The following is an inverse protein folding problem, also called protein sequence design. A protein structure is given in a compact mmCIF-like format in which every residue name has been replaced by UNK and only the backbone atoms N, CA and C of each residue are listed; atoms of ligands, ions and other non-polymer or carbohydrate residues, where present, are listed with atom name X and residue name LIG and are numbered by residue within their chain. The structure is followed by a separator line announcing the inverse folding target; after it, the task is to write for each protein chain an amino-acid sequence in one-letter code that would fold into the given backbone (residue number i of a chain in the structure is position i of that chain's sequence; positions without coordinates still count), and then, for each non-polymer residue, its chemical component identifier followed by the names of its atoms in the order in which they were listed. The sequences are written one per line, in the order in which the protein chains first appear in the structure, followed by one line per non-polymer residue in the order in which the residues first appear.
data_IF_892944440591
#
_entry.id   IF_892944440591
#
_cell.length_a   1.000
_cell.length_b   1.000
_cell.length_c   1.000
_cell.angle_alpha   90.00
_cell.angle_beta   90.00
_cell.angle_gamma   90.00
#
_symmetry.space_group_name_H-M   'P 1'
#
loop_
_entity.id
_entity.type
_entity.pdbx_description
1 polymer ?
#
# COMPACT_ATOMS: atom_id res chain seq x y z
N UNK A 1 -32.74 -74.05 12.15
CA UNK A 1 -32.21 -73.58 13.17
C UNK A 1 -30.35 -73.74 12.36
N UNK A 2 -30.07 -72.59 12.52
CA UNK A 2 -28.35 -72.46 12.15
C UNK A 2 -28.57 -71.69 10.74
N UNK A 3 -27.92 -70.83 10.22
CA UNK A 3 -28.29 -70.01 8.93
C UNK A 3 -28.52 -68.35 8.83
N UNK A 4 -28.29 -67.79 10.12
CA UNK A 4 -28.53 -66.28 9.78
C UNK A 4 -27.48 -65.51 10.66
N UNK A 5 -26.52 -66.06 11.12
CA UNK A 5 -25.15 -65.18 11.60
C UNK A 5 -24.23 -65.05 10.97
N UNK A 6 -24.07 -65.09 9.27
CA UNK A 6 -22.93 -64.85 8.29
C UNK A 6 -23.25 -64.24 6.94
N UNK A 7 -23.89 -62.97 7.51
CA UNK A 7 -24.26 -62.05 6.55
C UNK A 7 -24.17 -61.01 7.19
N UNK A 8 -23.85 -60.53 8.57
CA UNK A 8 -23.58 -59.69 9.28
C UNK A 8 -22.58 -58.96 9.63
N UNK A 9 -21.48 -59.44 8.84
CA UNK A 9 -20.19 -58.88 8.88
C UNK A 9 -19.42 -58.58 7.69
N UNK A 10 -19.88 -58.68 6.94
CA UNK A 10 -19.27 -57.74 5.68
C UNK A 10 -20.10 -56.27 5.10
N UNK A 11 -21.11 -56.24 5.47
CA UNK A 11 -21.78 -54.85 5.50
C UNK A 11 -20.46 -53.78 6.28
N UNK A 12 -19.88 -54.14 6.81
CA UNK A 12 -18.78 -53.24 7.87
C UNK A 12 -17.68 -52.48 7.08
N UNK A 13 -17.50 -52.93 6.32
CA UNK A 13 -16.05 -53.03 5.74
C UNK A 13 -16.24 -52.34 4.00
N UNK A 14 -17.37 -51.71 3.96
CA UNK A 14 -17.81 -50.72 2.49
C UNK A 14 -17.81 -49.69 3.46
N UNK A 15 -17.97 -49.36 4.72
CA UNK A 15 -17.95 -47.82 5.34
C UNK A 15 -16.35 -46.83 5.15
N UNK A 16 -15.75 -47.26 4.31
CA UNK A 16 -14.83 -46.78 4.11
C UNK A 16 -14.15 -45.92 2.68
N UNK A 17 -15.28 -45.23 1.93
CA UNK A 17 -15.34 -44.62 1.12
C UNK A 17 -16.29 -43.65 0.99
N UNK A 18 -15.80 -42.19 0.50
CA UNK A 18 -17.00 -41.05 0.37
C UNK A 18 -17.27 -40.03 1.92
N UNK A 19 -16.30 -40.33 2.86
CA UNK A 19 -16.42 -37.93 3.16
C UNK A 19 -14.54 -37.91 2.29
N UNK A 20 -14.25 -37.41 1.62
CA UNK A 20 -14.11 -36.40 1.01
C UNK A 20 -14.53 -35.08 1.80
N UNK A 21 -13.52 -34.82 2.92
CA UNK A 21 -13.90 -33.45 3.60
C UNK A 21 -13.15 -32.92 2.83
N UNK A 22 -13.76 -31.94 1.41
CA UNK A 22 -13.36 -30.75 1.40
C UNK A 22 -12.44 -29.92 2.41
N UNK A 23 -11.06 -30.05 2.88
CA UNK A 23 -10.58 -29.03 3.32
C UNK A 23 -10.87 -28.24 2.38
N UNK A 24 -11.96 -27.30 2.59
CA UNK A 24 -11.27 -26.00 1.70
C UNK A 24 -10.35 -25.33 3.05
N UNK A 25 -9.45 -25.71 2.32
CA UNK A 25 -8.02 -24.39 2.82
C UNK A 25 -8.79 -22.85 3.12
N UNK A 26 -8.77 -22.52 3.88
CA UNK A 26 -8.87 -21.18 4.05
C UNK A 26 -7.71 -20.26 2.96
N UNK A 27 -8.34 -20.04 1.99
CA UNK A 27 -7.51 -19.86 0.74
C UNK A 27 -7.00 -18.50 1.38
N UNK A 28 -5.82 -17.90 1.60
CA UNK A 28 -5.31 -16.92 1.75
C UNK A 28 -6.10 -15.39 1.27
N UNK A 29 -6.88 -14.76 2.49
CA UNK A 29 -7.68 -13.94 2.43
C UNK A 29 -7.57 -12.63 0.89
N UNK A 30 -6.19 -13.15 0.72
CA UNK A 30 -5.66 -11.68 -0.32
C UNK A 30 -4.68 -12.54 -1.04
N UNK A 31 -4.64 -12.58 -2.41
CA UNK A 31 -3.66 -12.95 -3.35
C UNK A 31 -1.77 -13.04 -2.98
N UNK A 32 -1.72 -11.80 -2.32
CA UNK A 32 -0.27 -11.40 -1.44
C UNK A 32 -0.06 -11.81 -0.10
N UNK A 33 1.26 -11.68 0.08
CA UNK A 33 1.62 -12.28 1.25
C UNK A 33 1.57 -11.08 2.19
N UNK A 34 1.02 -10.09 2.34
CA UNK A 34 1.40 -8.11 2.50
C UNK A 34 2.68 -7.51 2.34
N UNK A 35 2.65 -7.68 1.06
CA UNK A 35 3.77 -6.81 0.56
C UNK A 35 3.32 -5.21 0.75
N UNK A 36 4.11 -4.19 1.72
CA UNK A 36 4.32 -2.54 1.72
C UNK A 36 4.68 -2.05 0.36
N UNK A 37 4.87 -3.01 -0.66
CA UNK A 37 5.14 -2.21 -1.84
C UNK A 37 4.42 -1.24 -2.76
N UNK A 38 4.49 -0.64 -2.33
CA UNK A 38 3.34 0.75 -3.61
C UNK A 38 3.67 -0.08 -4.98
N UNK A 39 2.46 0.06 -5.70
CA UNK A 39 2.20 -0.02 -7.16
C UNK A 39 2.21 1.35 -7.70
N UNK A 40 2.82 1.49 -9.19
CA UNK A 40 1.95 2.68 -9.58
C UNK A 40 2.17 2.11 -11.04
N UNK A 41 0.93 2.91 -11.35
CA UNK A 41 0.79 3.19 -13.19
C UNK A 41 0.80 4.85 -13.63
N UNK A 42 0.81 4.66 -14.65
CA UNK A 42 0.28 6.13 -15.45
C UNK A 42 -1.20 5.81 -15.84
N UNK A 43 -2.02 6.56 -15.72
CA UNK A 43 -2.96 6.68 -16.54
C UNK A 43 -3.56 6.58 -17.74
N UNK A 44 -2.45 6.87 -18.46
CA UNK A 44 -2.35 6.27 -19.51
C UNK A 44 -2.45 4.61 -20.09
N UNK A 45 -1.93 4.15 -18.61
CA UNK A 45 -2.30 2.60 -18.83
C UNK A 45 -3.82 2.28 -18.22
N UNK A 46 -4.56 3.20 -18.27
CA UNK A 46 -5.79 3.11 -17.68
C UNK A 46 -6.98 3.85 -18.27
N UNK A 47 -6.57 4.26 -19.87
CA UNK A 47 -7.51 5.02 -20.83
C UNK A 47 -9.11 5.03 -20.56
N UNK A 48 -9.73 4.31 -19.96
CA UNK A 48 -10.94 4.64 -19.80
C UNK A 48 -11.55 5.71 -18.38
N UNK A 49 -10.26 5.86 -17.57
CA UNK A 49 -10.16 7.08 -16.64
C UNK A 49 -9.76 8.26 -17.07
N UNK A 50 -9.05 8.46 -18.36
CA UNK A 50 -8.69 9.36 -18.73
C UNK A 50 -9.96 10.80 -18.66
N UNK A 51 -9.86 11.69 -18.21
CA UNK A 51 -10.26 13.24 -17.92
C UNK A 51 -11.21 12.99 -17.31
N UNK A 52 -11.14 11.86 -16.17
CA UNK A 52 -11.61 12.01 -14.90
C UNK A 52 -11.33 12.65 -14.03
N UNK A 53 -12.09 13.72 -13.06
CA UNK A 53 -11.68 14.89 -12.35
C UNK A 53 -11.15 13.50 -11.22
N UNK A 54 -10.15 13.63 -10.39
CA UNK A 54 -9.61 13.22 -9.40
C UNK A 54 -10.62 13.16 -8.28
N UNK A 55 -11.81 13.47 -8.42
CA UNK A 55 -12.85 13.54 -7.05
C UNK A 55 -13.64 12.46 -7.36
N UNK A 56 -13.47 12.26 -8.83
CA UNK A 56 -14.83 11.34 -9.19
C UNK A 56 -14.23 9.81 -9.50
N UNK A 57 -13.06 9.29 -8.79
CA UNK A 57 -12.39 8.39 -8.82
C UNK A 57 -12.46 7.50 -7.60
N UNK A 58 -12.26 6.06 -8.12
CA UNK A 58 -12.22 5.29 -6.49
C UNK A 58 -12.11 3.73 -7.38
N UNK A 59 -11.27 3.51 -6.25
CA UNK A 59 -10.81 2.12 -5.95
C UNK A 59 -11.25 1.10 -5.69
N UNK A 60 -11.21 -0.23 -5.81
CA UNK A 60 -11.98 -1.76 -5.14
C UNK A 60 -10.96 -2.66 -5.20
N UNK A 61 -11.01 -3.86 -4.99
CA UNK A 61 -10.97 -4.85 -4.39
C UNK A 61 -11.44 -6.25 -4.36
N UNK A 62 -11.65 -7.28 -4.86
CA UNK A 62 -12.58 -8.33 -4.39
C UNK A 62 -11.71 -9.13 -3.31
N UNK A 63 -12.32 -9.97 -2.55
CA UNK A 63 -12.13 -10.67 -1.34
C UNK A 63 -12.81 -11.92 -1.43
N UNK A 64 -12.66 -12.39 -0.65
CA UNK A 64 -13.31 -14.08 0.19
C UNK A 64 -15.23 -13.10 0.37
N UNK A 65 -15.13 -12.04 0.55
CA UNK A 65 -16.24 -11.07 1.40
C UNK A 65 -16.66 -10.31 0.08
N UNK A 66 -16.68 -10.28 -0.98
CA UNK A 66 -16.89 -9.41 -2.00
C UNK A 66 -16.24 -8.29 -2.18
N UNK A 67 -16.47 -7.01 -2.97
CA UNK A 67 -15.89 -5.85 -3.33
C UNK A 67 -15.53 -5.09 -2.29
N UNK A 68 -14.58 -4.64 -1.89
CA UNK A 68 -14.28 -3.77 -0.79
C UNK A 68 -13.33 -2.12 -1.19
N UNK A 69 -13.80 -1.06 -0.80
CA UNK A 69 -12.71 0.09 -1.32
C UNK A 69 -11.59 0.16 -0.72
N UNK A 70 -10.07 0.09 -2.12
CA UNK A 70 -9.10 0.54 -1.61
C UNK A 70 -8.45 1.65 -1.34
N UNK A 71 -7.19 2.37 -0.43
CA UNK A 71 -7.09 3.64 -0.78
C UNK A 71 -6.10 3.27 -2.10
N UNK A 72 -5.92 4.83 -2.86
CA UNK A 72 -5.34 5.05 -3.60
C UNK A 72 -4.48 6.45 -3.99
N UNK A 73 -3.63 6.89 -4.42
CA UNK A 73 -3.05 7.93 -4.60
C UNK A 73 -3.20 8.68 -5.84
N UNK A 74 -4.00 9.79 -6.76
CA UNK A 74 -3.36 10.62 -7.60
C UNK A 74 -2.10 11.61 -7.28
N UNK A 75 -1.07 11.48 -7.83
CA UNK A 75 -0.34 12.56 -8.10
C UNK A 75 -0.53 12.99 -9.75
N UNK A 76 -0.82 14.49 -10.01
CA UNK A 76 -0.41 15.07 -10.87
C UNK A 76 0.83 15.19 -11.41
N UNK A 77 1.30 14.90 -12.68
CA UNK A 77 2.77 15.54 -13.11
C UNK A 77 2.37 16.47 -14.35
N UNK A 78 3.27 17.31 -14.41
CA UNK A 78 3.18 18.59 -15.40
C UNK A 78 4.17 18.05 -16.84
N UNK A 79 4.49 18.91 -17.50
CA UNK A 79 5.08 18.35 -18.97
C UNK A 79 6.35 18.18 -18.23
N UNK A 80 7.25 18.69 -17.76
CA UNK A 80 8.17 18.16 -16.82
C UNK A 80 8.58 17.18 -16.07
N UNK A 81 7.44 16.46 -15.93
CA UNK A 81 7.40 15.40 -15.09
C UNK A 81 7.45 15.49 -13.59
N UNK A 82 7.09 16.83 -13.37
CA UNK A 82 7.33 16.87 -11.44
C UNK A 82 5.48 16.78 -11.10
N UNK A 83 5.90 16.72 -9.97
CA UNK A 83 4.36 16.22 -9.17
C UNK A 83 4.20 17.72 -8.87
N UNK A 84 2.99 17.88 -8.48
CA UNK A 84 2.25 18.90 -9.16
C UNK A 84 0.92 18.99 -7.95
N UNK A 85 0.47 20.01 -7.30
CA UNK A 85 -0.52 20.01 -6.40
C UNK A 85 -1.43 20.86 -6.77
N UNK A 86 -2.94 20.32 -7.03
CA UNK A 86 -4.03 20.61 -7.22
C UNK A 86 -4.30 21.47 -6.14
N UNK A 87 -3.93 21.81 -4.76
CA UNK A 87 -4.93 22.56 -3.51
C UNK A 87 -3.99 23.53 -3.50
N UNK A 88 -2.74 24.28 -3.77
CA UNK A 88 -1.91 24.76 -3.31
C UNK A 88 -1.54 25.85 -4.27
N UNK A 89 -1.39 27.23 -4.06
CA UNK A 89 -1.38 28.48 -4.61
C UNK A 89 0.56 29.05 -4.46
N UNK A 90 0.90 28.31 -4.39
CA UNK A 90 2.71 28.45 -3.89
C UNK A 90 2.99 28.59 -6.11
N UNK A 91 3.10 28.94 -6.48
CA UNK A 91 3.62 29.07 -8.32
C UNK A 91 5.02 28.95 -8.16
N UNK A 92 5.70 27.88 -7.42
CA UNK A 92 7.05 27.49 -7.56
C UNK A 92 6.91 26.33 -8.63
N UNK A 93 6.18 25.83 -9.25
CA UNK A 93 5.78 25.03 -10.17
C UNK A 93 5.32 24.93 -11.25
N UNK A 94 5.10 25.20 -12.55
CA UNK A 94 4.42 25.25 -13.78
C UNK A 94 3.58 24.20 -13.15
N UNK A 95 1.72 24.19 -13.63
CA UNK A 95 0.80 23.24 -13.14
C UNK A 95 0.83 22.26 -14.39
N UNK A 96 0.20 21.63 -13.77
CA UNK A 96 -0.40 20.54 -14.96
C UNK A 96 -1.03 21.17 -16.19
N UNK A 97 -1.35 20.59 -16.92
CA UNK A 97 -1.95 21.04 -18.19
C UNK A 97 -3.60 21.00 -18.37
N UNK A 98 -3.80 19.93 -17.30
CA UNK A 98 -5.46 19.88 -16.77
C UNK A 98 -5.75 19.00 -15.41
N UNK A 99 -5.49 20.87 -15.10
CA UNK A 99 -5.30 20.92 -13.68
C UNK A 99 -6.48 20.08 -12.81
N UNK A 100 -6.44 19.17 -12.12
CA UNK A 100 -7.79 18.28 -10.88
C UNK A 100 -8.33 17.22 -12.33
N UNK A 101 -7.66 16.95 -13.37
CA UNK A 101 -8.06 15.50 -14.16
C UNK A 101 -7.63 14.99 -14.38
N UNK A 102 -7.71 13.64 -14.87
CA UNK A 102 -6.41 12.58 -14.75
C UNK A 102 -6.12 12.95 -16.16
N UNK A 103 -4.71 12.92 -17.12
CA UNK A 103 -4.32 13.15 -18.09
C UNK A 103 -3.54 11.56 -18.55
N UNK A 104 -2.41 11.45 -19.10
CA UNK A 104 -1.61 10.38 -19.56
C UNK A 104 -0.53 9.86 -18.43
N UNK A 105 0.13 11.39 -17.99
CA UNK A 105 1.57 11.12 -17.38
C UNK A 105 0.99 11.13 -15.78
N UNK A 106 -0.05 11.56 -15.46
CA UNK A 106 -0.25 11.10 -14.04
C UNK A 106 -0.15 10.09 -13.47
N UNK A 107 0.23 9.22 -11.90
CA UNK A 107 0.65 8.63 -11.49
C UNK A 107 -0.72 8.53 -10.51
N UNK A 108 -1.13 6.94 -11.06
CA UNK A 108 -2.27 6.60 -10.02
C UNK A 108 -1.10 5.26 -8.86
N UNK A 109 -1.17 5.24 -7.56
CA UNK A 109 -0.78 4.69 -6.87
C UNK A 109 -1.21 4.31 -6.04
N UNK A 110 -1.44 2.84 -5.51
CA UNK A 110 -1.77 2.21 -4.38
C UNK A 110 -1.18 1.28 -3.68
N UNK A 111 -1.36 0.57 -2.47
CA UNK A 111 -0.53 -0.39 -1.74
C UNK A 111 -0.79 -2.39 -2.62
N UNK A 112 0.53 -2.76 -2.87
CA UNK A 112 0.14 -3.98 -3.41
C UNK A 112 -0.53 -4.59 -2.95
N UNK A 113 -0.42 -4.84 -1.19
CA UNK A 113 -0.90 -5.57 -0.26
C UNK A 113 -2.89 -5.23 -0.43
N UNK A 114 -3.68 -4.05 -0.78
CA UNK A 114 -4.53 -3.68 -1.19
C UNK A 114 -5.13 -4.52 -2.41
N UNK A 115 -4.67 -5.02 -3.54
CA UNK A 115 -5.03 -6.01 -4.31
C UNK A 115 -5.99 -7.13 -3.89
N UNK A 116 -6.50 -7.11 -4.38
CA UNK A 116 -7.66 -8.34 -4.47
C UNK A 116 -7.23 -9.92 -6.03
N UNK A 117 -8.66 -10.78 -5.25
CA UNK A 117 -8.68 -11.34 -6.25
C UNK A 117 -9.48 -10.60 -7.57
N UNK A 118 -9.56 -11.29 -8.53
CA UNK A 118 -10.47 -11.18 -9.99
C UNK A 118 -12.09 -11.03 -9.26
N UNK A 119 -12.47 -10.27 -9.50
CA UNK A 119 -14.05 -9.86 -8.89
C UNK A 119 -15.21 -10.65 -10.15
N UNK A 120 -16.12 -11.56 -9.76
CA UNK A 120 -17.25 -12.19 -11.01
C UNK A 120 -17.99 -10.82 -11.22
N UNK A 121 -18.59 -11.35 -12.67
CA UNK A 121 -18.89 -9.96 -13.24
C UNK A 121 -20.53 -9.44 -12.45
N UNK A 122 -21.19 -10.40 -11.52
CA UNK A 122 -21.80 -9.50 -10.51
C UNK A 122 -21.92 -8.39 -9.54
N UNK A 123 -20.83 -8.89 -8.70
CA UNK A 123 -20.23 -8.49 -8.03
C UNK A 123 -19.70 -6.95 -8.13
N UNK A 124 -19.01 -6.54 -9.94
CA UNK A 124 -18.66 -5.64 -10.58
C UNK A 124 -20.29 -4.70 -10.83
N UNK A 125 -21.24 -5.32 -11.31
CA UNK A 125 -22.85 -5.28 -11.85
C UNK A 125 -22.57 -3.77 -10.78
N UNK A 126 -22.62 -4.20 -9.37
CA UNK A 126 -22.82 -3.53 -8.30
C UNK A 126 -22.40 -2.05 -8.66
N UNK A 127 -21.18 -2.01 -9.15
CA UNK A 127 -20.82 -0.47 -9.55
C UNK A 127 -21.31 0.28 -10.03
N UNK A 128 -21.46 1.75 -10.05
CA UNK A 128 -22.35 3.09 -10.99
C UNK A 128 -21.52 3.28 -11.76
N UNK A 129 -20.73 3.55 -12.93
CA UNK A 129 -19.64 4.37 -13.59
C UNK A 129 -18.90 3.31 -14.04
N UNK A 130 -17.93 3.85 -14.84
CA UNK A 130 -16.99 3.41 -15.92
C UNK A 130 -16.00 2.88 -14.92
N UNK A 131 -15.84 1.30 -15.24
CA UNK A 131 -15.28 -0.15 -14.20
C UNK A 131 -14.14 -0.57 -15.09
N UNK A 132 -12.94 -0.07 -14.66
CA UNK A 132 -11.68 -0.48 -15.52
C UNK A 132 -10.76 -1.59 -14.46
N UNK A 133 -10.37 -2.48 -14.89
CA UNK A 133 -9.73 -3.70 -13.99
C UNK A 133 -8.31 -3.51 -14.49
N UNK A 134 -7.04 -3.34 -13.53
CA UNK A 134 -6.16 -3.47 -13.80
C UNK A 134 -5.25 -4.81 -12.98
N UNK A 135 -5.07 -5.92 -13.93
CA UNK A 135 -4.18 -7.04 -13.35
C UNK A 135 -2.97 -7.00 -13.19
N UNK A 136 -2.97 -7.68 -12.06
CA UNK A 136 -1.15 -7.25 -11.72
C UNK A 136 -0.49 -8.69 -11.30
N UNK A 137 0.53 -8.74 -12.11
CA UNK A 137 1.55 -9.99 -12.24
C UNK A 137 3.04 -9.72 -12.10
N UNK A 138 3.24 -10.42 -10.72
CA UNK A 138 4.92 -10.21 -10.64
C UNK A 138 5.03 -11.62 -9.57
N UNK A 139 6.59 -11.99 -9.62
CA UNK A 139 7.33 -13.21 -8.99
C UNK A 139 7.07 -13.18 -7.75
N UNK A 140 6.89 -12.17 -6.55
CA UNK A 140 6.78 -12.52 -5.75
C UNK A 140 4.98 -12.01 -5.25
N UNK A 141 3.81 -12.64 -5.81
CA UNK A 141 3.04 -12.71 -5.79
C UNK A 141 2.90 -14.12 -5.83
N UNK A 142 1.64 -14.61 -4.84
CA UNK A 142 1.13 -16.15 -4.94
C UNK A 142 0.23 -16.42 -5.88
N UNK A 143 -0.18 -15.65 -6.93
CA UNK A 143 -1.47 -15.50 -7.65
C UNK A 143 -1.28 -13.84 -7.72
N UNK A 144 -1.79 -14.05 -8.87
CA UNK A 144 -1.99 -12.68 -10.25
C UNK A 144 -3.53 -12.03 -9.12
N UNK A 145 -2.63 -10.67 -8.82
CA UNK A 145 -3.75 -10.35 -8.11
C UNK A 145 -4.60 -9.06 -9.43
N UNK A 146 -5.79 -8.57 -8.61
CA UNK A 146 -6.12 -7.16 -9.30
C UNK A 146 -6.81 -6.47 -8.60
N UNK A 147 -6.89 -5.18 -9.18
CA UNK A 147 -7.72 -3.49 -8.64
C UNK A 147 -8.87 -3.07 -9.75
N UNK A 148 -9.76 -2.93 -9.59
CA UNK A 148 -10.71 -2.38 -10.38
C UNK A 148 -10.60 -0.38 -10.08
N UNK A 149 -10.57 0.24 -11.14
CA UNK A 149 -10.53 1.53 -11.06
C UNK A 149 -11.98 2.26 -11.62
N UNK A 150 -12.76 2.99 -10.48
CA UNK A 150 -14.12 3.09 -10.89
C UNK A 150 -14.09 5.24 -11.18
N UNK A 151 -15.01 5.30 -12.56
CA UNK A 151 -15.23 6.63 -12.32
C UNK A 151 -16.42 6.68 -12.42
N UNK A 152 -16.85 7.86 -11.60
CA UNK A 152 -18.39 7.90 -11.12
C UNK A 152 -18.35 9.55 -10.95
N UNK A 153 -19.83 9.61 -10.90
CA UNK A 153 -20.30 11.40 -10.69
C UNK A 153 -19.61 11.64 -9.79
N UNK A 154 -19.93 10.82 -8.31
CA UNK A 154 -19.43 11.60 -6.60
C UNK A 154 -18.25 10.34 -6.21
N UNK A 155 -17.35 9.68 -6.82
CA UNK A 155 -16.54 9.35 -6.98
C UNK A 155 -16.28 8.63 -5.48
N UNK A 156 -15.53 8.25 -4.94
CA UNK A 156 -15.48 7.16 -3.36
C UNK A 156 -13.97 7.54 -3.42
N UNK A 157 -14.08 8.57 -1.87
CA UNK A 157 -12.39 8.63 -1.45
C UNK A 157 -12.41 7.64 -0.58
N UNK A 158 -11.81 6.70 0.12
CA UNK A 158 -11.35 5.71 0.85
C UNK A 158 -11.25 6.75 2.61
N UNK A 159 -11.56 6.63 3.42
CA UNK A 159 -11.57 7.11 4.95
C UNK A 159 -9.67 6.82 5.38
N UNK A 160 -9.07 6.17 4.61
CA UNK A 160 -7.95 5.79 5.10
C UNK A 160 -7.21 6.30 3.95
N UNK A 161 -6.32 7.19 4.91
CA UNK A 161 -4.98 8.08 3.76
C UNK A 161 -4.22 7.51 4.54
N UNK A 162 -3.37 6.78 3.33
CA UNK A 162 -1.61 6.37 3.98
C UNK A 162 -0.55 7.38 4.78
N UNK A 163 -1.20 8.50 4.19
CA UNK A 163 -0.33 9.46 4.41
C UNK A 163 -1.06 10.69 5.31
N UNK A 164 -0.72 11.60 6.00
CA UNK A 164 -1.09 12.83 6.51
C UNK A 164 -0.12 13.64 6.52
N UNK A 165 -0.37 15.04 5.87
CA UNK A 165 0.99 15.99 6.30
C UNK A 165 0.53 16.92 6.58
N UNK A 166 0.92 17.51 7.58
CA UNK A 166 0.58 18.83 8.83
C UNK A 166 1.68 19.84 8.00
N UNK A 167 1.23 20.68 7.53
CA UNK A 167 2.15 21.73 6.61
C UNK A 167 2.63 22.54 8.63
N UNK A 168 1.54 22.72 8.87
CA UNK A 168 2.33 23.32 10.38
C UNK A 168 2.89 22.61 10.94
N UNK A 169 3.22 21.65 10.98
CA UNK A 169 4.07 21.27 11.87
C UNK A 169 5.41 20.53 11.67
N UNK A 170 5.25 21.14 10.28
CA UNK A 170 6.32 20.14 8.91
C UNK A 170 6.00 18.78 9.30
N UNK A 171 5.01 17.76 9.23
CA UNK A 171 5.36 16.83 10.04
C UNK A 171 4.12 16.02 8.25
N UNK A 172 4.96 14.55 8.61
CA UNK A 172 4.70 13.31 7.45
C UNK A 172 4.56 12.33 8.71
N UNK A 173 2.73 11.49 8.60
CA UNK A 173 2.45 10.77 9.25
C UNK A 173 1.66 9.97 8.73
N UNK A 174 2.29 8.38 8.86
CA UNK A 174 1.60 7.33 8.55
C UNK A 174 1.54 6.57 9.68
N UNK A 175 0.59 5.49 9.52
CA UNK A 175 -0.06 4.40 10.41
C UNK A 175 1.22 3.71 10.84
N UNK A 176 2.39 3.82 10.34
CA UNK A 176 3.53 2.91 10.87
C UNK A 176 4.55 3.93 11.67
N UNK A 177 4.75 5.03 10.88
CA UNK A 177 5.66 6.18 11.17
C UNK A 177 5.52 7.51 10.88
N UNK A 178 6.21 8.78 12.04
CA UNK A 178 6.03 10.19 11.66
C UNK A 178 7.26 10.37 11.28
N UNK A 179 7.56 11.13 10.46
CA UNK A 179 8.50 12.04 9.99
C UNK A 179 8.77 13.73 10.40
N UNK A 180 9.23 14.85 11.11
CA UNK A 180 9.38 15.66 11.00
C UNK A 180 10.52 16.38 10.54
N UNK A 181 10.33 17.95 9.60
CA UNK A 181 11.66 18.33 9.07
C UNK A 181 11.75 19.69 9.23
N UNK A 182 12.87 20.23 9.56
CA UNK A 182 13.22 21.53 9.98
C UNK A 182 13.04 22.38 8.80
N UNK A 183 11.84 23.73 8.55
CA UNK A 183 11.76 24.42 7.36
C UNK A 183 12.83 25.50 6.78
N UNK A 184 13.66 25.31 7.87
CA UNK A 184 15.15 26.07 8.03
C UNK A 184 16.08 25.56 6.90
N UNK A 185 15.83 24.40 6.68
CA UNK A 185 16.93 23.31 6.53
C UNK A 185 16.39 22.20 5.64
N UNK A 186 15.78 22.16 4.59
CA UNK A 186 15.55 21.36 3.69
C UNK A 186 16.42 20.15 3.93
N UNK A 187 15.87 18.74 3.86
CA UNK A 187 16.74 17.25 3.62
C UNK A 187 16.96 17.16 5.00
N UNK A 188 16.89 18.11 6.50
CA UNK A 188 17.49 17.87 7.66
C UNK A 188 15.71 17.19 8.39
N UNK A 189 15.82 15.98 8.49
CA UNK A 189 14.46 15.17 9.19
C UNK A 189 14.97 15.59 10.76
N UNK A 190 13.90 15.71 11.71
CA UNK A 190 14.37 16.20 13.09
C UNK A 190 13.88 14.92 13.65
N UNK A 191 13.07 14.41 13.47
CA UNK A 191 12.47 13.02 14.27
C UNK A 191 11.78 12.11 13.07
N UNK A 192 12.26 11.07 13.46
CA UNK A 192 11.84 9.48 12.61
C UNK A 192 11.34 8.93 14.11
N UNK A 193 9.96 9.06 13.79
CA UNK A 193 9.07 8.00 14.76
C UNK A 193 8.40 6.77 14.44
N UNK A 194 8.68 5.38 15.41
CA UNK A 194 7.69 4.75 14.80
C UNK A 194 7.03 4.06 16.29
N UNK A 195 6.36 2.99 15.75
CA UNK A 195 5.45 2.30 17.07
C UNK A 195 5.96 0.93 17.26
N UNK A 196 6.65 1.09 18.65
CA UNK A 196 7.31 -0.03 18.87
C UNK A 196 6.19 -1.51 18.76
N UNK A 197 6.94 -2.35 18.08
CA UNK A 197 6.30 -3.63 17.50
C UNK A 197 5.15 -4.44 19.38
N UNK A 198 5.72 -4.15 20.17
CA UNK A 198 4.78 -4.54 21.51
C UNK A 198 3.89 -3.66 21.81
N UNK A 199 3.27 -2.58 21.33
CA UNK A 199 2.01 -1.34 21.00
C UNK A 199 2.28 -0.70 22.27
N UNK A 200 3.65 -0.58 22.97
CA UNK A 200 3.56 0.11 24.26
C UNK A 200 4.55 1.62 23.91
N UNK A 201 4.24 2.44 23.34
CA UNK A 201 4.96 4.21 23.08
C UNK A 201 5.49 3.96 21.53
N UNK A 202 6.19 5.33 21.46
CA UNK A 202 7.34 5.75 20.05
C UNK A 202 8.32 5.77 20.71
N UNK A 203 9.21 5.58 19.50
CA UNK A 203 10.86 5.56 19.26
C UNK A 203 10.98 6.51 18.28
N UNK A 204 12.42 7.21 18.83
CA UNK A 204 13.16 7.86 17.58
C UNK A 204 13.92 7.18 17.23
N UNK A 205 14.38 7.04 15.72
CA UNK A 205 15.55 5.97 15.34
C UNK A 205 16.75 6.63 15.64
N UNK A 206 16.54 8.10 15.53
CA UNK A 206 17.75 9.20 15.64
C UNK A 206 18.57 9.19 17.29
N UNK A 207 17.90 8.72 17.83
CA UNK A 207 18.27 8.46 19.28
C UNK A 207 19.29 6.79 19.79
N UNK A 208 18.85 6.01 18.35
CA UNK A 208 19.68 4.66 17.96
C UNK A 208 20.53 4.78 16.71
N UNK A 209 20.83 5.98 15.89
CA UNK A 209 21.26 6.00 14.99
C UNK A 209 22.93 6.47 15.81
N UNK A 210 23.99 5.00 15.76
CA UNK A 210 25.73 4.79 16.17
C UNK A 210 26.41 5.81 14.97
N UNK A 211 26.63 7.00 15.33
CA UNK A 211 27.68 7.79 14.42
C UNK A 211 28.73 7.05 14.83
N UNK A 212 29.57 7.24 13.65
CA UNK A 212 31.26 6.63 14.11
C UNK A 212 32.18 7.62 13.23
N UNK A 213 32.92 9.02 13.85
CA UNK A 213 33.51 9.66 12.97
C UNK A 213 35.12 9.37 12.87
N UNK A 214 35.31 8.87 12.01
CA UNK A 214 36.99 8.77 11.53
C UNK A 214 38.27 9.59 11.31
N UNK A 215 38.92 10.94 11.57
CA UNK A 215 38.91 11.29 11.10
C UNK A 215 40.86 10.71 10.95
N UNK A 216 41.84 11.00 10.48
CA UNK A 216 43.14 10.63 9.87
C UNK A 216 43.72 12.02 9.74
N UNK A 217 44.69 12.66 10.63
CA UNK A 217 45.21 13.95 10.62
C UNK A 217 46.49 13.41 8.93
N UNK A 218 46.58 14.82 8.30
CA UNK A 218 47.39 14.20 6.95
C UNK A 218 49.07 13.86 6.95
N UNK A 219 49.48 13.52 8.12
CA UNK A 219 50.23 12.68 8.72
C UNK A 219 50.10 11.29 8.86
N UNK A 220 49.06 10.73 9.11
CA UNK A 220 49.05 9.75 9.93
C UNK A 220 48.63 9.39 11.18
N UNK A 221 49.43 10.22 12.39
CA UNK A 221 49.81 10.40 13.63
C UNK A 221 48.68 10.87 14.37
N UNK A 222 47.59 11.45 14.32
CA UNK A 222 46.28 12.15 14.87
C UNK A 222 45.34 11.51 14.47
N UNK A 223 44.87 10.67 15.39
CA UNK A 223 43.56 9.70 14.89
C UNK A 223 42.51 9.87 16.18
N UNK A 224 41.50 10.69 15.52
CA UNK A 224 40.56 10.95 16.60
C UNK A 224 39.56 10.24 16.41
N UNK A 225 38.66 9.59 17.14
CA UNK A 225 38.07 8.50 17.20
C UNK A 225 36.79 9.48 18.25
N UNK A 226 35.58 10.00 17.21
CA UNK A 226 34.72 10.75 18.10
C UNK A 226 33.75 9.48 18.30
N UNK A 227 33.27 8.95 19.76
CA UNK A 227 31.42 8.25 19.86
C UNK A 227 30.48 8.97 20.29
N UNK A 228 29.49 8.37 20.59
CA UNK A 228 28.32 9.01 21.45
C UNK A 228 28.40 9.07 22.47
N UNK A 229 29.31 8.04 23.03
CA UNK A 229 29.53 8.81 24.23
C UNK A 229 30.41 9.39 24.54
N UNK A 230 31.33 10.08 24.11
CA UNK A 230 32.03 11.49 24.62
C UNK A 230 31.47 12.47 24.21
N UNK A 231 29.83 12.74 23.78
CA UNK A 231 28.95 13.61 23.98
C UNK A 231 28.28 14.14 24.84
N UNK A 232 28.63 15.14 26.24
CA UNK A 232 27.65 15.35 27.30
C UNK A 232 26.62 16.33 26.29
N UNK A 233 25.46 16.49 26.43
CA UNK A 233 24.08 16.99 25.78
C UNK A 233 24.08 18.07 27.22
N UNK A 234 24.32 18.98 27.59
CA UNK A 234 23.40 20.44 28.48
C UNK A 234 22.36 20.37 28.03
#
# INVERSE_FOLDING_TARGET
MQGKALQLLVAIAAMLIATAQSASALQSKTPTNASVLPVILTAGEVPAMLGAGVGELSAFACSGEGLRPIPFQVDELNAEGRVVSYYGTERRVEPDESPGALDENDEISFMLRDAGYECDAESLSRLRGVVSGVRLEADHLKAPATIYLMRSERGFKPLVSYIEYDAAKHQISSKDYTWRYAPERPFMITDMIYPMLQGRGTKDIQDRLRVRIRATGPTGLVKLNFDEEDVDIH
#
